data_IF_778878203578
#
_entry.id   IF_778878203578
#
_cell.length_a   1.000
_cell.length_b   1.000
_cell.length_c   1.000
_cell.angle_alpha   90.00
_cell.angle_beta   90.00
_cell.angle_gamma   90.00
#
_symmetry.space_group_name_H-M   'P 1'
#
loop_
_entity.id
_entity.type
_entity.pdbx_description
1 polymer ?
#
# COMPACT_ATOMS: atom_id res chain seq x y z
N UNK A 1 -19.23 20.33 42.91
CA UNK A 1 -18.31 20.10 42.37
C UNK A 1 -18.58 19.56 40.78
N UNK A 2 -18.46 19.66 39.42
CA UNK A 2 -18.49 19.40 38.54
C UNK A 2 -17.36 18.65 38.03
N UNK A 3 -17.57 17.09 37.36
CA UNK A 3 -17.11 16.51 36.92
C UNK A 3 -16.82 16.44 35.41
N UNK A 4 -15.79 17.22 34.70
CA UNK A 4 -15.64 17.86 33.50
C UNK A 4 -14.90 15.91 33.27
N UNK A 5 -16.30 15.28 32.17
CA UNK A 5 -15.75 13.90 31.91
C UNK A 5 -15.05 14.16 30.50
N UNK A 6 -13.62 14.01 30.14
CA UNK A 6 -12.47 14.96 29.22
C UNK A 6 -12.94 13.24 28.53
N UNK A 7 -13.41 13.78 27.29
CA UNK A 7 -13.83 12.93 25.65
C UNK A 7 -12.37 12.30 25.75
N UNK A 8 -11.36 11.62 25.92
CA UNK A 8 -10.74 11.21 24.80
C UNK A 8 -10.96 11.06 23.52
N UNK A 9 -10.70 12.14 22.76
CA UNK A 9 -11.34 11.77 21.20
C UNK A 9 -10.18 10.64 20.85
N UNK A 10 -10.43 9.33 20.71
CA UNK A 10 -10.26 8.34 20.09
C UNK A 10 -9.97 8.84 18.44
N UNK A 11 -8.71 8.91 18.45
CA UNK A 11 -8.05 9.69 16.79
C UNK A 11 -8.24 8.25 15.95
N UNK A 12 -9.35 8.86 15.23
CA UNK A 12 -10.00 7.49 14.41
C UNK A 12 -8.65 7.33 13.43
N UNK A 13 -8.41 5.54 13.28
CA UNK A 13 -7.04 5.59 12.69
C UNK A 13 -7.46 5.05 11.38
N UNK A 14 -7.51 6.33 10.24
CA UNK A 14 -6.92 6.20 8.60
C UNK A 14 -5.98 5.84 8.16
N UNK A 15 -5.95 5.78 7.40
CA UNK A 15 -4.65 5.58 6.26
C UNK A 15 -4.08 6.91 6.38
N UNK A 16 -2.79 6.91 6.97
CA UNK A 16 -2.56 8.55 7.15
C UNK A 16 -1.98 9.09 5.75
N UNK A 17 -3.04 9.45 4.79
CA UNK A 17 -2.95 9.84 3.71
C UNK A 17 -2.20 11.65 3.78
N UNK A 18 -1.70 11.57 3.55
CA UNK A 18 -1.41 13.37 2.90
C UNK A 18 -1.43 13.66 1.78
N UNK A 19 -2.17 14.68 1.51
CA UNK A 19 -2.80 14.94 0.30
C UNK A 19 -3.23 14.63 -0.70
N UNK A 20 -3.22 14.78 -1.91
CA UNK A 20 -4.61 14.07 -2.50
C UNK A 20 -3.44 12.94 -3.55
N UNK A 21 -4.05 11.64 -3.41
CA UNK A 21 -3.46 10.99 -4.26
C UNK A 21 -4.68 10.17 -5.17
N UNK A 22 -4.23 9.89 -6.13
CA UNK A 22 -5.70 9.29 -7.11
C UNK A 22 -5.20 7.75 -7.58
N UNK A 23 -6.36 6.69 -7.58
CA UNK A 23 -6.41 5.33 -7.98
C UNK A 23 -5.86 5.52 -9.68
N UNK A 24 -5.44 4.29 -10.07
CA UNK A 24 -5.34 4.14 -11.18
C UNK A 24 -6.89 4.24 -12.54
N UNK A 25 -7.63 4.33 -11.53
CA UNK A 25 -8.89 4.92 -12.32
C UNK A 25 -9.50 6.26 -12.48
N UNK A 26 -8.17 7.10 -12.18
CA UNK A 26 -8.18 8.72 -12.04
C UNK A 26 -9.20 8.98 -10.93
N UNK A 27 -9.63 8.00 -9.79
CA UNK A 27 -10.57 8.69 -8.98
C UNK A 27 -9.81 9.30 -7.42
N UNK A 28 -10.02 10.16 -7.18
CA UNK A 28 -9.38 10.90 -5.98
C UNK A 28 -9.64 9.56 -4.55
N UNK A 29 -8.64 9.30 -3.97
CA UNK A 29 -8.36 8.86 -3.12
C UNK A 29 -8.12 9.26 -1.40
N UNK A 30 -9.18 8.84 -0.33
CA UNK A 30 -9.39 9.66 0.48
C UNK A 30 -9.02 8.48 1.40
N UNK A 31 -8.52 8.76 3.11
CA UNK A 31 -8.49 8.24 4.41
C UNK A 31 -9.62 7.02 4.70
N UNK A 32 -10.89 7.49 4.32
CA UNK A 32 -12.01 7.13 4.26
C UNK A 32 -12.29 5.87 3.58
N UNK A 33 -11.52 5.77 2.56
CA UNK A 33 -11.71 4.55 1.45
C UNK A 33 -10.94 3.25 2.49
N UNK A 34 -10.12 3.38 3.09
CA UNK A 34 -9.65 2.51 4.15
C UNK A 34 -10.03 2.62 5.58
N UNK A 35 -11.15 3.06 5.59
CA UNK A 35 -11.67 3.42 7.10
C UNK A 35 -12.27 1.84 7.88
N UNK A 36 -11.82 1.73 8.74
CA UNK A 36 -12.03 0.49 10.07
C UNK A 36 -11.19 -0.83 8.67
N UNK A 37 -10.79 -0.81 7.63
CA UNK A 37 -10.34 -1.83 7.20
C UNK A 37 -9.05 -2.14 7.32
N UNK A 38 -8.20 -3.50 7.58
CA UNK A 38 -6.71 -3.30 7.76
C UNK A 38 -5.91 -3.39 6.17
N UNK A 39 -5.17 -3.09 6.05
CA UNK A 39 -4.10 -2.55 4.78
C UNK A 39 -3.41 -3.46 4.46
N UNK A 40 -2.56 -4.03 3.57
CA UNK A 40 -1.56 -4.94 3.16
C UNK A 40 -0.74 -3.12 1.80
N UNK A 41 0.39 -2.83 2.34
CA UNK A 41 0.87 -1.35 1.55
C UNK A 41 1.96 -1.89 0.83
N UNK A 42 2.31 -2.04 -0.23
CA UNK A 42 3.45 -2.35 -0.99
C UNK A 42 3.76 -0.93 -2.21
N UNK A 43 5.24 0.17 -1.53
CA UNK A 43 5.36 0.85 -2.59
C UNK A 43 6.62 0.21 -3.45
N UNK A 44 6.19 0.90 -4.85
CA UNK A 44 6.99 0.00 -5.74
C UNK A 44 7.01 1.05 -7.57
N UNK A 45 7.04 0.94 -8.22
CA UNK A 45 7.09 1.37 -9.79
C UNK A 45 7.25 0.44 -10.60
N UNK A 46 6.15 0.35 -11.94
CA UNK A 46 6.27 -0.19 -13.13
C UNK A 46 7.34 -0.53 -13.66
N UNK A 47 8.25 0.20 -14.01
CA UNK A 47 9.32 -0.12 -14.29
C UNK A 47 9.88 -1.14 -13.77
N UNK A 48 10.07 -1.54 -12.76
CA UNK A 48 10.68 -2.49 -11.71
C UNK A 48 10.78 -3.73 -12.38
N UNK A 49 12.08 -4.13 -12.92
CA UNK A 49 12.11 -5.29 -13.70
C UNK A 49 12.07 -6.62 -12.56
N UNK A 50 12.17 -7.25 -11.34
CA UNK A 50 11.68 -8.04 -10.42
C UNK A 50 11.27 -8.55 -9.32
N UNK A 51 11.60 -7.00 -8.35
CA UNK A 51 10.62 -6.93 -7.30
C UNK A 51 9.14 -6.66 -6.92
N UNK A 52 8.96 -5.89 -8.05
CA UNK A 52 7.55 -5.04 -7.88
C UNK A 52 6.63 -6.72 -8.46
N UNK A 53 6.90 -6.87 -9.27
CA UNK A 53 5.41 -8.08 -10.34
C UNK A 53 5.83 -9.35 -9.41
N UNK A 54 6.67 -9.43 -9.06
CA UNK A 54 6.91 -10.71 -8.24
C UNK A 54 5.99 -10.50 -6.97
N UNK A 55 6.01 -9.27 -6.03
CA UNK A 55 5.24 -8.81 -4.87
C UNK A 55 3.92 -8.54 -5.56
N UNK A 56 3.91 -8.51 -6.40
CA UNK A 56 2.41 -8.60 -6.53
C UNK A 56 1.34 -9.55 -7.17
N UNK A 57 2.67 -10.23 -7.82
CA UNK A 57 1.86 -11.60 -8.18
C UNK A 57 1.53 -12.49 -6.78
N UNK A 58 2.46 -12.41 -5.65
CA UNK A 58 2.42 -13.03 -4.22
C UNK A 58 1.80 -12.04 -3.71
N UNK A 59 1.14 -11.18 -3.87
CA UNK A 59 -0.38 -10.35 -3.61
C UNK A 59 -1.53 -10.70 -4.02
N UNK A 60 -1.54 -11.00 -5.51
CA UNK A 60 -2.79 -11.79 -5.99
C UNK A 60 -2.97 -13.34 -5.44
N UNK A 61 -1.84 -13.83 -5.52
CA UNK A 61 -2.05 -15.14 -4.62
C UNK A 61 -2.31 -15.44 -3.47
N UNK A 62 -2.07 -14.46 -2.41
CA UNK A 62 -2.63 -13.89 -1.12
C UNK A 62 -3.88 -14.11 -1.20
N UNK A 63 -4.46 -13.38 -2.20
CA UNK A 63 -5.58 -12.54 -2.21
C UNK A 63 -6.74 -13.86 -2.56
N UNK A 64 -6.01 -14.97 -3.53
CA UNK A 64 -6.96 -16.38 -4.08
C UNK A 64 -7.09 -16.86 -2.58
N UNK A 65 -5.78 -17.30 -2.25
CA UNK A 65 -5.65 -18.20 -0.80
C UNK A 65 -6.85 -17.47 0.17
N UNK A 66 -7.26 -16.54 0.24
CA UNK A 66 -7.69 -15.80 1.38
C UNK A 66 -9.34 -16.34 1.23
N UNK A 67 -9.36 -16.20 -0.12
CA UNK A 67 -11.26 -15.88 -0.43
C UNK A 67 -12.15 -15.39 -0.11
N UNK A 68 -12.77 -15.78 0.42
CA UNK A 68 -13.89 -14.82 1.41
C UNK A 68 -13.28 -14.16 2.33
N UNK A 69 -12.46 -14.08 3.14
CA UNK A 69 -11.71 -13.57 3.94
C UNK A 69 -10.90 -12.44 3.08
N UNK A 70 -10.59 -12.08 1.95
CA UNK A 70 -9.81 -11.13 1.08
C UNK A 70 -11.23 -10.02 0.77
N UNK A 71 -12.00 -9.84 0.93
CA UNK A 71 -12.93 -8.83 1.46
C UNK A 71 -12.87 -7.99 2.54
N UNK A 72 -12.32 -8.62 3.79
CA UNK A 72 -11.58 -8.08 5.00
C UNK A 72 -10.45 -7.04 4.90
N UNK A 73 -9.64 -7.08 3.69
CA UNK A 73 -8.45 -6.57 3.66
C UNK A 73 -8.36 -5.79 2.31
N UNK A 74 -7.40 -4.58 2.53
CA UNK A 74 -7.53 -3.86 1.14
C UNK A 74 -5.61 -4.03 0.81
N UNK A 75 -5.60 -4.14 -0.33
CA UNK A 75 -3.91 -4.38 -1.10
C UNK A 75 -3.95 -3.57 -1.78
N UNK A 76 -2.61 -2.26 -1.32
CA UNK A 76 -2.42 -1.29 -2.03
C UNK A 76 -1.01 -1.41 -2.55
N UNK A 77 -0.56 -0.99 -4.29
CA UNK A 77 0.10 -0.98 -4.48
C UNK A 77 0.60 1.34 -4.71
N UNK A 78 1.61 1.25 -4.53
CA UNK A 78 1.65 3.25 -4.38
C UNK A 78 2.47 3.16 -5.04
N UNK A 79 2.71 3.71 -6.24
CA UNK A 79 4.26 4.00 -6.90
C UNK A 79 5.13 5.17 -6.39
N UNK A 80 5.92 5.04 -6.32
CA UNK A 80 6.99 5.57 -5.81
C UNK A 80 7.73 6.50 -7.45
N UNK A 81 7.16 6.40 -8.30
CA UNK A 81 7.40 7.14 -9.59
C UNK A 81 6.61 7.58 -10.53
N UNK A 82 5.75 8.86 -9.79
CA UNK A 82 4.59 9.29 -10.61
C UNK A 82 4.97 10.04 -11.61
N UNK A 83 6.30 10.06 -11.99
CA UNK A 83 6.76 10.98 -13.30
C UNK A 83 6.12 9.69 -14.52
N UNK A 84 6.92 8.62 -14.30
CA UNK A 84 6.21 7.44 -15.36
C UNK A 84 4.78 6.95 -15.25
N UNK A 85 4.42 6.35 -14.20
CA UNK A 85 3.65 5.83 -13.57
C UNK A 85 2.24 6.90 -13.41
N UNK A 86 1.60 6.86 -14.86
CA UNK A 86 0.37 8.16 -14.64
C UNK A 86 -0.61 6.70 -14.38
N UNK A 87 -2.14 7.10 -14.13
CA UNK A 87 -3.48 6.32 -13.79
C UNK A 87 -3.36 5.05 -14.95
N UNK A 88 -3.47 5.79 -16.22
CA UNK A 88 -3.80 4.64 -17.33
C UNK A 88 -2.59 3.45 -17.53
N UNK A 89 -1.48 4.20 -17.23
CA UNK A 89 -0.11 3.02 -17.10
C UNK A 89 -0.31 2.10 -15.69
N UNK A 90 -0.76 2.69 -14.86
CA UNK A 90 -0.86 1.87 -13.64
C UNK A 90 -1.95 0.57 -13.85
N UNK A 91 -3.04 1.31 -14.55
CA UNK A 91 -4.14 0.45 -15.07
C UNK A 91 -3.41 -0.48 -15.75
N UNK A 92 -3.33 -0.02 -16.94
CA UNK A 92 -2.99 -1.34 -17.63
C UNK A 92 -1.50 -2.05 -17.01
N UNK A 93 -0.78 -1.85 -15.81
CA UNK A 93 0.27 -2.49 -15.39
C UNK A 93 -0.12 -3.69 -14.92
N UNK A 94 -1.36 -3.38 -13.83
CA UNK A 94 -2.48 -3.75 -12.99
C UNK A 94 -3.34 -4.83 -13.63
N UNK A 95 -3.63 -4.94 -14.73
CA UNK A 95 -4.50 -5.81 -15.53
C UNK A 95 -3.87 -7.19 -15.68
N UNK A 96 -2.44 -7.83 -15.29
CA UNK A 96 -2.05 -8.74 -15.12
C UNK A 96 -1.58 -9.60 -13.81
N UNK A 97 -2.58 -8.75 -12.65
CA UNK A 97 -2.79 -9.05 -11.08
C UNK A 97 -4.17 -8.95 -11.11
N UNK A 98 -4.09 -9.68 -9.98
CA UNK A 98 -5.71 -9.83 -8.98
C UNK A 98 -6.28 -8.30 -8.98
N UNK A 99 -7.96 -8.41 -9.41
CA UNK A 99 -8.36 -6.78 -9.93
C UNK A 99 -8.64 -5.96 -8.25
N UNK A 100 -8.22 -7.10 -7.54
CA UNK A 100 -8.90 -6.48 -6.02
C UNK A 100 -7.65 -5.35 -5.05
N UNK A 101 -6.70 -5.59 -6.51
CA UNK A 101 -5.32 -4.89 -5.61
C UNK A 101 -5.87 -3.16 -6.65
N UNK A 102 -5.65 -1.93 -5.58
CA UNK A 102 -5.78 -0.86 -6.77
C UNK A 102 -4.46 -0.34 -6.18
N UNK A 103 -3.76 0.25 -7.30
CA UNK A 103 -3.05 1.42 -7.04
C UNK A 103 -3.10 2.53 -7.06
N UNK A 104 -2.27 3.63 -6.54
CA UNK A 104 -2.21 4.83 -6.07
C UNK A 104 -1.20 5.66 -6.85
N UNK A 105 -1.42 7.18 -7.27
CA UNK A 105 -0.56 7.50 -7.63
C UNK A 105 -0.57 9.30 -7.23
N UNK A 106 -0.06 10.16 -7.22
CA UNK A 106 -0.16 11.51 -7.13
C UNK A 106 0.83 12.20 -7.17
N UNK A 107 1.12 13.59 -6.56
CA UNK A 107 2.21 14.36 -6.06
C UNK A 107 3.35 13.87 -5.31
N UNK A 108 4.91 13.33 -6.05
CA UNK A 108 5.86 13.32 -5.42
C UNK A 108 6.14 13.43 -3.90
N UNK A 109 5.69 14.41 -2.97
CA UNK A 109 5.51 14.83 -1.85
C UNK A 109 4.61 14.22 -1.47
N UNK A 110 3.78 14.22 -1.42
CA UNK A 110 2.79 13.09 -1.02
C UNK A 110 2.67 11.80 -0.60
N UNK A 111 3.48 11.22 -2.19
CA UNK A 111 3.74 9.89 -2.28
C UNK A 111 4.90 9.68 -1.14
N UNK A 112 6.01 10.58 -0.51
CA UNK A 112 7.02 10.68 -0.03
C UNK A 112 6.56 11.03 1.37
N UNK A 113 5.63 11.61 1.76
CA UNK A 113 4.87 11.89 3.60
C UNK A 113 4.44 10.29 3.44
N UNK A 114 3.61 9.69 2.64
CA UNK A 114 3.17 8.38 3.27
C UNK A 114 4.28 7.44 3.40
N UNK A 115 4.92 7.53 2.12
CA UNK A 115 6.16 6.44 2.50
C UNK A 115 6.74 6.65 4.01
N UNK A 116 6.90 7.90 4.46
CA UNK A 116 7.54 8.36 5.54
C UNK A 116 6.57 7.98 7.03
N UNK A 117 5.25 7.77 7.00
CA UNK A 117 4.76 7.56 7.52
C UNK A 117 4.58 5.97 8.19
N UNK A 118 5.06 5.52 7.29
CA UNK A 118 4.93 3.77 7.25
C UNK A 118 6.06 2.69 7.20
N UNK A 119 7.14 3.98 7.35
CA UNK A 119 8.71 3.99 7.42
C UNK A 119 9.01 2.96 6.23
N UNK A 120 8.67 3.33 5.48
CA UNK A 120 9.20 3.32 3.67
C UNK A 120 10.50 3.94 3.35
N UNK A 121 10.94 4.00 2.97
CA UNK A 121 12.06 5.08 1.94
C UNK A 121 12.18 4.43 0.61
N UNK A 122 12.34 5.55 -0.53
CA UNK A 122 12.56 5.82 -2.05
C UNK A 122 13.50 6.57 -2.22
N UNK A 123 14.09 6.34 -3.35
CA UNK A 123 15.09 7.58 -3.97
C UNK A 123 15.46 7.09 -5.25
N UNK A 124 15.54 8.37 -6.36
CA UNK A 124 16.11 8.02 -7.74
C UNK A 124 17.20 8.16 -7.81
N UNK A 125 17.43 6.92 -8.75
CA UNK A 125 18.59 7.06 -9.16
C UNK A 125 19.05 6.70 -10.26
N UNK A 126 20.10 7.85 -10.56
CA UNK A 126 20.39 7.98 -12.20
C UNK A 126 21.24 6.96 -12.94
N UNK A 127 21.40 6.50 -14.19
CA UNK A 127 21.78 5.87 -15.23
C UNK A 127 22.47 6.35 -16.11
N UNK A 128 22.75 5.32 -16.85
CA UNK A 128 23.75 5.97 -18.30
C UNK A 128 22.56 6.46 -18.99
N UNK A 129 21.64 5.88 -19.02
CA UNK A 129 20.10 5.83 -20.39
C UNK A 129 18.88 6.11 -19.27
N UNK A 130 18.88 7.21 -18.41
CA UNK A 130 17.68 7.53 -17.56
C UNK A 130 17.88 7.16 -16.47
N UNK A 131 17.21 6.84 -15.44
CA UNK A 131 17.00 6.24 -14.14
C UNK A 131 16.57 4.79 -14.15
N UNK A 132 16.57 4.95 -12.60
CA UNK A 132 15.79 3.98 -11.78
C UNK A 132 15.07 4.34 -10.72
N UNK A 133 14.70 3.54 -9.99
CA UNK A 133 14.16 3.89 -8.68
C UNK A 133 14.21 2.89 -7.14
N UNK A 134 15.27 3.14 -6.42
CA UNK A 134 15.33 2.03 -4.69
C UNK A 134 14.21 1.94 -4.52
N UNK A 135 13.97 1.38 -3.47
CA UNK A 135 12.77 1.59 -2.25
C UNK A 135 12.73 -0.05 -1.73
N UNK A 136 11.80 0.81 -0.40
CA UNK A 136 11.86 -0.51 0.43
C UNK A 136 10.68 -1.63 -0.18
N UNK A 137 11.73 -2.99 0.17
CA UNK A 137 10.76 -3.91 -0.82
C UNK A 137 9.66 -4.73 -0.18
N UNK A 138 8.95 -4.46 1.25
CA UNK A 138 8.02 -5.02 2.02
C UNK A 138 7.14 -4.59 1.41
N UNK A 139 6.10 -5.42 1.90
CA UNK A 139 4.64 -4.85 2.48
C UNK A 139 4.52 -4.63 4.05
N UNK A 140 3.74 -3.49 4.03
CA UNK A 140 3.35 -3.17 5.33
C UNK A 140 1.89 -3.70 6.05
N UNK A 141 1.87 -4.16 6.42
CA UNK A 141 0.99 -4.82 7.04
C UNK A 141 0.06 -3.46 8.17
N UNK A 142 -0.82 -2.64 7.73
CA UNK A 142 -1.46 -1.78 8.99
C UNK A 142 -2.54 -2.10 9.28
N UNK A 143 -2.69 -2.56 10.37
CA UNK A 143 -3.93 -2.33 11.08
C UNK A 143 -5.29 -1.38 10.91
N UNK A 144 -6.46 -2.00 11.72
CA UNK A 144 -7.38 -0.98 11.92
C UNK A 144 -7.32 -0.10 12.68
N UNK A 145 -6.25 0.38 13.38
CA UNK A 145 -5.75 1.35 14.06
C UNK A 145 -5.24 2.23 13.20
N UNK A 146 -4.88 2.23 11.85
CA UNK A 146 -3.86 2.74 10.96
C UNK A 146 -2.50 2.44 11.20
N UNK A 147 -2.00 1.57 12.66
CA UNK A 147 -1.01 1.45 12.58
C UNK A 147 -0.11 0.15 11.92
N UNK A 148 1.38 0.45 11.97
CA UNK A 148 1.94 -1.19 11.18
C UNK A 148 2.31 -2.21 12.20
N UNK A 149 1.67 -3.04 11.90
CA UNK A 149 1.15 -4.06 12.69
C UNK A 149 2.69 -5.42 12.51
N UNK A 150 3.04 -5.61 11.02
CA UNK A 150 4.42 -6.01 10.65
C UNK A 150 4.36 -6.04 9.28
N UNK A 151 5.21 -6.68 9.11
CA UNK A 151 5.75 -6.53 7.62
C UNK A 151 5.93 -7.62 6.75
N UNK A 152 5.75 -8.18 5.38
CA UNK A 152 6.00 -9.48 4.63
C UNK A 152 7.27 -9.05 3.81
N UNK A 153 8.15 -9.63 3.88
CA UNK A 153 9.54 -9.63 3.48
C UNK A 153 9.13 -9.89 1.62
N UNK A 154 9.33 -9.19 0.81
CA UNK A 154 10.08 -9.88 -0.53
C UNK A 154 10.14 -11.43 -0.92
N UNK A 155 11.15 -11.88 -0.28
CA UNK A 155 11.57 -13.50 -0.52
C UNK A 155 10.35 -13.99 0.80
N UNK A 156 9.16 -13.92 1.10
CA UNK A 156 8.60 -14.70 2.39
C UNK A 156 7.70 -15.77 2.20
N UNK A 157 7.74 -16.76 2.33
CA UNK A 157 6.94 -17.97 2.02
C UNK A 157 5.61 -17.56 1.50
N UNK A 158 4.70 -18.13 0.87
CA UNK A 158 3.42 -17.81 1.33
C UNK A 158 2.55 -18.21 2.47
N UNK A 159 3.29 -19.52 2.95
CA UNK A 159 2.52 -19.76 4.18
C UNK A 159 2.80 -18.78 5.78
N UNK A 160 3.98 -18.21 5.43
CA UNK A 160 4.06 -16.95 6.43
C UNK A 160 3.50 -15.70 5.90
N UNK A 161 3.45 -15.66 4.85
CA UNK A 161 2.70 -14.27 4.38
C UNK A 161 0.92 -14.30 4.97
N UNK A 162 0.07 -15.78 4.66
CA UNK A 162 -1.10 -15.99 5.39
C UNK A 162 -1.03 -16.33 6.48
N UNK A 163 -0.10 -16.61 7.03
CA UNK A 163 0.00 -16.31 8.60
C UNK A 163 -0.18 -14.94 9.31
N UNK A 164 0.68 -14.11 8.91
CA UNK A 164 0.38 -12.18 9.02
C UNK A 164 -1.34 -12.02 8.42
N UNK A 165 -1.61 -12.48 7.49
CA UNK A 165 -2.88 -11.91 6.81
C UNK A 165 -3.77 -12.17 7.64
N UNK A 166 -3.77 -13.40 8.21
CA UNK A 166 -4.69 -14.00 9.11
C UNK A 166 -4.99 -13.03 10.37
N UNK A 167 -3.90 -12.89 10.98
CA UNK A 167 -3.54 -12.00 12.04
C UNK A 167 -4.09 -10.95 12.06
N UNK A 168 -4.19 -10.35 10.95
CA UNK A 168 -4.01 -8.87 10.77
C UNK A 168 -5.92 -8.46 10.59
N UNK A 169 -5.95 -9.73 10.39
CA UNK A 169 -7.60 -9.73 10.17
C UNK A 169 -8.34 -9.91 11.27
N UNK A 170 -7.74 -10.48 12.46
CA UNK A 170 -8.42 -10.52 13.76
C UNK A 170 -8.80 -9.60 14.48
#
# INVERSE_FOLDING_TARGET
MSLVISFCAIAQADLRLPGSLVTQAGKPFQSTDTKDTPVALFFGFTNCPDVCPTTLLDMSSDLAALGEKADAIKMIFVTVDPERDTPEVLQEYLASFDPRITALTGPIDSIRALARAYGASFRKVSLDNGYTMEHSPAVFLIGRDGEVHGVMSYDEDQRRRMEKLLELLE
#
